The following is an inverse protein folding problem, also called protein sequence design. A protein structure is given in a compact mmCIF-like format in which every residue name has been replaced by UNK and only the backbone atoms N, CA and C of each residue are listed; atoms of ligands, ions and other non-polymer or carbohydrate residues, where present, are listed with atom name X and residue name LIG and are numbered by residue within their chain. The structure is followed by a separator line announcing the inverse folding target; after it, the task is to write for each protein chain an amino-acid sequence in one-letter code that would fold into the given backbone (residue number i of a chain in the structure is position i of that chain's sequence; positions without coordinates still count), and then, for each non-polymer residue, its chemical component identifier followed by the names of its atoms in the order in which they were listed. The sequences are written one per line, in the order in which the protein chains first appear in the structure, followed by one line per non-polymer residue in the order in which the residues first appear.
data_IF_323742811557
#
_entry.id   IF_323742811557
#
_cell.length_a   1.000
_cell.length_b   1.000
_cell.length_c   1.000
_cell.angle_alpha   90.00
_cell.angle_beta   90.00
_cell.angle_gamma   90.00
#
_symmetry.space_group_name_H-M   'P 1'
#
loop_
_entity.id
_entity.type
_entity.pdbx_description
1 polymer ?
#
# COMPACT_ATOMS: atom_id res chain seq x y z
N UNK A 1 -20.53 11.78 125.29
CA UNK A 1 -19.78 12.19 124.21
C UNK A 1 -18.59 13.57 124.72
N UNK A 2 -18.44 13.81 125.78
CA UNK A 2 -18.09 15.26 126.06
C UNK A 2 -16.53 15.03 126.53
N UNK A 3 -15.79 13.93 126.48
CA UNK A 3 -14.83 13.66 126.64
C UNK A 3 -13.54 13.90 125.52
N UNK A 4 -14.31 13.58 124.26
CA UNK A 4 -13.78 13.12 122.43
C UNK A 4 -13.45 14.34 122.53
N UNK A 5 -14.26 15.94 122.36
CA UNK A 5 -14.00 17.58 121.89
C UNK A 5 -12.94 18.26 122.23
N UNK A 6 -12.34 17.92 123.88
CA UNK A 6 -11.38 18.20 124.70
C UNK A 6 -10.23 17.73 123.74
N UNK A 7 -9.82 16.53 123.52
CA UNK A 7 -8.55 15.81 122.89
C UNK A 7 -8.65 16.55 121.49
N UNK A 8 -9.31 16.28 120.81
CA UNK A 8 -8.85 16.88 119.47
C UNK A 8 -8.64 18.40 119.11
N UNK A 9 -9.66 19.74 120.17
CA UNK A 9 -8.86 20.56 120.26
C UNK A 9 -6.94 21.10 120.78
N UNK A 10 -6.80 20.55 121.66
CA UNK A 10 -5.56 20.77 122.12
C UNK A 10 -4.24 19.71 120.61
N UNK A 11 -5.06 18.87 120.31
CA UNK A 11 -3.54 18.34 119.18
C UNK A 11 -3.89 19.74 117.69
N UNK A 12 -5.22 19.95 117.11
CA UNK A 12 -5.37 21.06 116.58
C UNK A 12 -4.23 22.46 116.41
N UNK A 13 -3.95 22.66 117.82
CA UNK A 13 -3.56 23.97 118.01
C UNK A 13 -2.20 23.59 118.43
N UNK A 14 -1.74 22.25 118.66
CA UNK A 14 0.33 22.09 119.11
C UNK A 14 0.72 22.01 117.27
N UNK A 15 -0.16 21.31 116.16
CA UNK A 15 0.15 20.99 114.99
C UNK A 15 0.39 22.69 114.23
N UNK A 16 -0.42 23.45 114.66
CA UNK A 16 -0.77 24.80 114.17
C UNK A 16 0.98 25.66 114.70
N UNK A 17 0.98 25.48 115.86
CA UNK A 17 2.40 26.29 116.15
C UNK A 17 3.56 25.26 115.88
N UNK A 18 3.75 24.53 115.89
CA UNK A 18 5.04 23.19 115.12
C UNK A 18 5.35 24.09 113.50
N UNK A 19 4.40 24.07 112.84
CA UNK A 19 4.40 24.65 111.53
C UNK A 19 4.65 25.61 111.41
N UNK A 20 4.30 27.14 112.44
CA UNK A 20 4.76 28.14 112.29
C UNK A 20 6.18 28.75 112.68
N UNK A 21 6.43 27.57 114.01
CA UNK A 21 7.84 27.84 114.36
C UNK A 21 9.00 27.24 112.75
N UNK A 22 8.71 25.90 112.23
CA UNK A 22 9.46 25.47 111.51
C UNK A 22 9.39 26.39 110.27
N UNK A 23 8.72 27.22 109.85
CA UNK A 23 8.75 28.21 108.82
C UNK A 23 9.65 29.57 109.30
N UNK A 24 9.28 29.91 110.45
CA UNK A 24 10.16 31.26 111.04
C UNK A 24 11.80 30.47 111.25
N UNK A 25 11.97 29.16 111.45
CA UNK A 25 13.78 28.56 111.74
C UNK A 25 14.08 28.53 110.18
N UNK A 26 13.38 28.52 108.93
CA UNK A 26 14.12 28.07 107.75
C UNK A 26 15.71 29.64 108.00
N UNK A 27 16.70 29.20 107.04
CA UNK A 27 17.88 29.76 107.29
C UNK A 27 17.21 30.70 105.95
N UNK A 28 17.97 32.10 106.32
CA UNK A 28 17.59 33.17 104.92
C UNK A 28 18.31 33.23 103.89
N UNK A 29 19.36 32.46 104.07
CA UNK A 29 19.96 32.50 102.44
C UNK A 29 19.08 31.08 101.73
N UNK A 30 17.73 30.85 102.45
CA UNK A 30 17.45 30.08 101.10
C UNK A 30 15.75 30.92 100.56
N UNK A 31 15.70 32.11 100.91
CA UNK A 31 14.85 33.14 100.38
C UNK A 31 15.44 34.22 99.65
N UNK A 32 17.08 34.01 99.47
CA UNK A 32 17.91 34.61 98.73
C UNK A 32 17.33 34.55 96.94
N UNK A 33 16.06 34.73 96.36
CA UNK A 33 15.27 35.00 95.04
C UNK A 33 16.36 35.56 93.92
N UNK A 34 17.21 36.05 94.55
CA UNK A 34 17.92 36.38 93.30
C UNK A 34 18.97 35.59 92.25
N UNK A 35 19.47 34.50 93.18
CA UNK A 35 20.27 33.18 92.60
C UNK A 35 19.26 32.51 91.72
N UNK A 36 18.68 31.86 92.21
CA UNK A 36 17.58 30.87 91.58
C UNK A 36 16.82 31.74 90.06
N UNK A 37 16.49 32.76 90.57
CA UNK A 37 15.71 34.00 89.13
C UNK A 37 17.02 33.55 88.12
N UNK A 38 18.25 34.21 88.68
CA UNK A 38 19.36 34.09 87.27
C UNK A 38 19.31 33.22 86.80
N UNK A 39 19.38 31.66 87.55
CA UNK A 39 19.56 30.25 86.93
C UNK A 39 18.64 30.15 86.26
N UNK A 40 17.49 30.11 86.31
CA UNK A 40 15.94 29.89 85.61
C UNK A 40 15.93 30.82 84.77
N UNK A 41 16.42 32.28 84.27
CA UNK A 41 16.25 33.13 82.86
C UNK A 41 17.81 32.48 82.29
N UNK A 42 18.82 32.06 82.87
CA UNK A 42 19.87 31.16 82.03
C UNK A 42 19.74 29.94 81.32
N UNK A 43 18.47 28.94 82.35
CA UNK A 43 17.89 27.63 81.74
C UNK A 43 17.25 28.21 80.44
N UNK A 44 16.30 29.04 80.22
CA UNK A 44 15.29 29.46 79.34
C UNK A 44 15.60 30.05 78.19
N UNK A 45 17.22 31.02 78.73
CA UNK A 45 17.85 31.42 77.25
C UNK A 45 18.43 30.16 76.83
N UNK A 46 18.80 29.44 77.34
CA UNK A 46 19.54 27.94 76.50
C UNK A 46 18.62 27.30 75.86
N UNK A 47 17.30 27.24 76.54
CA UNK A 47 16.18 26.37 75.54
C UNK A 47 15.26 27.82 74.53
N UNK A 48 15.43 28.76 74.51
CA UNK A 48 15.55 29.83 73.53
C UNK A 48 16.34 29.56 72.53
N UNK A 49 18.02 29.83 72.34
CA UNK A 49 18.87 29.22 71.56
C UNK A 49 19.00 28.12 70.96
N UNK A 50 18.80 26.92 71.47
CA UNK A 50 18.33 25.76 71.27
C UNK A 50 17.37 25.29 70.29
N UNK A 51 15.92 25.83 70.45
CA UNK A 51 14.87 26.27 69.50
C UNK A 51 15.15 26.84 68.00
N UNK A 52 16.01 28.16 68.20
CA UNK A 52 16.52 29.03 67.36
C UNK A 52 17.63 28.21 66.50
N UNK A 53 18.25 27.34 66.76
CA UNK A 53 19.16 26.51 66.20
C UNK A 53 18.67 25.36 65.23
N UNK A 54 17.99 24.68 66.05
CA UNK A 54 17.03 23.84 65.68
C UNK A 54 16.06 24.57 64.27
N UNK A 55 15.09 25.02 64.46
CA UNK A 55 14.80 25.97 62.98
C UNK A 55 15.79 26.27 62.63
N UNK A 56 16.94 27.17 62.48
CA UNK A 56 17.28 27.61 61.43
C UNK A 56 17.78 25.97 60.93
N UNK A 57 18.59 24.61 61.01
CA UNK A 57 19.10 23.57 61.00
C UNK A 57 17.68 23.01 60.30
N UNK A 58 16.62 23.40 61.00
CA UNK A 58 15.35 22.24 60.35
C UNK A 58 15.29 22.88 58.94
N UNK A 59 15.04 23.91 58.74
CA UNK A 59 14.37 24.91 57.58
C UNK A 59 15.89 24.94 56.64
N UNK A 60 16.95 24.83 56.74
CA UNK A 60 18.32 24.59 55.80
C UNK A 60 18.17 23.32 55.46
N UNK A 61 17.74 21.85 56.33
CA UNK A 61 17.70 20.58 55.80
C UNK A 61 16.83 20.54 54.65
N UNK A 62 15.42 21.50 55.11
CA UNK A 62 14.29 21.46 54.53
C UNK A 62 14.65 22.07 52.91
N UNK A 63 14.95 22.83 52.56
CA UNK A 63 15.44 23.52 51.92
C UNK A 63 16.32 22.76 50.96
N UNK A 64 17.39 22.01 51.61
CA UNK A 64 18.18 20.83 50.88
C UNK A 64 17.35 20.35 50.46
N UNK A 65 16.76 19.23 50.90
CA UNK A 65 16.19 18.20 50.53
C UNK A 65 15.38 18.51 49.30
N UNK A 66 13.94 19.45 49.26
CA UNK A 66 13.83 20.08 48.51
C UNK A 66 14.73 20.46 47.01
N UNK A 67 15.50 20.86 47.02
CA UNK A 67 16.70 21.09 45.96
C UNK A 67 17.10 19.39 45.39
N UNK A 68 17.27 18.69 46.69
CA UNK A 68 17.61 17.45 45.98
C UNK A 68 16.62 16.58 45.48
N UNK A 69 15.12 16.60 45.37
CA UNK A 69 13.88 16.27 45.29
C UNK A 69 13.48 16.76 43.72
N UNK A 70 14.00 17.94 43.66
CA UNK A 70 13.92 18.88 42.09
C UNK A 70 15.19 18.65 41.30
N UNK A 71 15.95 18.22 41.89
CA UNK A 71 17.41 17.93 40.73
C UNK A 71 17.22 16.24 40.71
N UNK A 72 16.38 15.33 41.33
CA UNK A 72 16.00 14.25 40.81
C UNK A 72 15.06 14.23 39.98
N UNK A 73 13.93 15.11 40.04
CA UNK A 73 12.88 15.48 39.04
C UNK A 73 13.11 15.54 37.84
N UNK A 74 14.48 16.67 37.56
CA UNK A 74 15.13 17.32 36.61
C UNK A 74 15.66 16.48 35.69
N UNK A 75 16.59 15.18 36.41
CA UNK A 75 17.64 14.24 36.68
C UNK A 75 16.32 13.12 35.70
N UNK A 76 15.54 13.09 35.71
CA UNK A 76 14.14 11.60 35.60
C UNK A 76 13.85 12.48 34.26
N UNK A 77 13.43 13.78 34.12
CA UNK A 77 12.93 14.11 32.67
C UNK A 77 13.91 14.13 32.00
N UNK A 78 15.29 14.66 32.09
CA UNK A 78 16.00 14.59 31.10
C UNK A 78 16.51 13.19 30.50
N UNK A 79 16.33 11.90 31.51
CA UNK A 79 16.47 10.65 31.06
C UNK A 79 15.46 10.53 29.77
N UNK A 80 14.44 10.75 30.47
CA UNK A 80 13.58 10.37 29.14
C UNK A 80 13.61 10.76 28.24
N UNK A 81 13.66 12.28 27.86
CA UNK A 81 14.06 13.05 26.66
C UNK A 81 15.49 12.14 26.05
N UNK A 82 16.22 11.52 26.64
CA UNK A 82 17.62 11.26 26.12
C UNK A 82 16.88 9.82 25.68
N UNK A 83 16.12 9.25 26.03
CA UNK A 83 15.68 7.91 25.52
C UNK A 83 14.64 7.87 24.68
N UNK A 84 14.00 9.20 24.52
CA UNK A 84 12.73 9.34 23.25
C UNK A 84 14.09 9.43 22.10
N UNK A 85 15.11 10.85 21.94
CA UNK A 85 15.85 10.96 20.61
C UNK A 85 16.25 9.85 20.29
N UNK A 86 16.88 8.79 21.34
CA UNK A 86 17.21 7.69 20.55
C UNK A 86 16.32 6.73 19.91
N UNK A 87 15.52 6.97 20.23
CA UNK A 87 13.91 5.86 19.30
C UNK A 87 13.77 6.95 18.02
N UNK A 88 13.57 8.01 18.10
CA UNK A 88 13.81 9.13 17.14
C UNK A 88 14.74 8.98 16.17
N UNK A 89 16.17 8.96 16.31
CA UNK A 89 16.96 9.18 15.34
C UNK A 89 16.82 7.75 14.82
N UNK A 90 16.94 6.29 15.42
CA UNK A 90 16.28 5.18 14.18
C UNK A 90 15.45 5.66 13.44
N UNK A 91 14.37 5.46 13.78
CA UNK A 91 13.07 6.02 12.76
C UNK A 91 13.42 7.25 11.87
N UNK A 92 14.17 8.49 12.21
CA UNK A 92 14.73 9.31 11.26
C UNK A 92 15.49 8.36 10.27
N UNK A 93 16.21 7.72 10.63
CA UNK A 93 17.33 6.76 9.62
C UNK A 93 16.31 6.02 8.83
N UNK A 94 16.05 4.80 8.91
CA UNK A 94 14.51 4.07 8.04
C UNK A 94 13.71 5.04 7.73
N UNK A 95 13.38 6.76 7.69
CA UNK A 95 13.04 7.40 6.80
C UNK A 95 13.89 8.10 5.74
N UNK A 96 14.80 8.42 6.58
CA UNK A 96 15.94 9.29 4.78
C UNK A 96 15.55 7.83 4.18
N UNK A 97 15.95 6.55 4.50
CA UNK A 97 16.65 5.27 3.35
C UNK A 97 15.36 5.13 3.00
N UNK A 98 14.04 5.46 2.91
CA UNK A 98 12.85 4.80 2.47
C UNK A 98 12.78 6.55 1.69
N UNK A 99 12.74 7.38 2.09
CA UNK A 99 12.56 8.60 1.00
C UNK A 99 13.86 9.11 0.45
N UNK A 100 14.95 8.77 0.36
CA UNK A 100 16.03 8.26 -0.67
C UNK A 100 15.69 7.20 -1.90
N UNK A 101 14.98 6.11 -1.24
CA UNK A 101 14.51 5.71 -2.52
C UNK A 101 13.08 5.69 -3.23
N UNK A 102 12.31 6.82 -2.51
CA UNK A 102 10.83 7.19 -3.47
C UNK A 102 11.76 8.21 -3.92
N UNK A 103 12.61 9.20 -3.99
CA UNK A 103 13.22 9.90 -4.67
C UNK A 103 14.28 9.49 -5.90
N UNK A 104 14.12 8.05 -6.02
CA UNK A 104 15.48 7.13 -6.82
C UNK A 104 14.05 6.89 -7.87
N UNK A 105 12.92 6.75 -7.05
CA UNK A 105 11.57 5.87 -8.56
C UNK A 105 11.13 6.81 -9.50
N UNK A 106 11.25 8.26 -9.47
CA UNK A 106 10.94 8.89 -10.79
C UNK A 106 12.31 9.49 -11.62
N UNK A 107 13.37 9.09 -10.88
CA UNK A 107 14.38 9.13 -11.99
C UNK A 107 15.28 7.88 -12.52
N UNK A 108 14.44 6.63 -12.41
CA UNK A 108 14.88 5.30 -13.13
C UNK A 108 14.10 5.96 -14.39
N UNK A 109 15.20 5.84 -15.20
CA UNK A 109 14.52 6.31 -16.76
C UNK A 109 13.31 4.77 -17.41
N UNK A 110 12.60 5.04 -17.97
CA UNK A 110 11.56 4.62 -18.22
C UNK A 110 12.15 3.94 -19.57
N UNK A 111 11.68 2.35 -19.52
CA UNK A 111 12.41 2.11 -20.80
C UNK A 111 12.12 1.89 -22.24
N UNK A 112 10.76 2.19 -22.16
CA UNK A 112 10.43 3.34 -23.43
C UNK A 112 10.45 4.68 -23.14
N UNK A 113 11.37 5.41 -23.71
CA UNK A 113 11.71 6.78 -23.82
C UNK A 113 10.70 7.45 -24.53
N UNK A 114 9.51 8.07 -23.74
CA UNK A 114 8.15 8.83 -24.17
C UNK A 114 9.02 10.54 -24.76
N UNK A 115 10.23 9.71 -25.71
CA UNK A 115 10.36 11.14 -26.57
C UNK A 115 9.07 12.04 -27.02
N UNK A 116 8.85 13.29 -26.43
CA UNK A 116 7.80 13.36 -27.27
C UNK A 116 8.09 14.33 -28.75
N UNK A 117 8.34 13.34 -29.54
CA UNK A 117 8.52 13.24 -31.05
C UNK A 117 6.82 13.85 -31.26
N UNK A 118 6.46 14.79 -32.08
CA UNK A 118 5.80 15.46 -33.16
C UNK A 118 4.79 13.99 -33.52
N UNK A 119 4.41 12.93 -32.71
CA UNK A 119 3.54 11.86 -33.11
C UNK A 119 2.27 12.20 -34.12
N UNK A 120 2.74 11.86 -34.88
CA UNK A 120 1.15 11.65 -36.12
C UNK A 120 0.17 11.10 -35.41
N UNK A 121 -0.69 12.21 -35.42
CA UNK A 121 -2.41 12.32 -35.10
C UNK A 121 -3.19 11.92 -36.01
N UNK A 122 -2.53 12.36 -37.62
CA UNK A 122 -3.16 12.10 -38.81
C UNK A 122 -2.54 11.03 -39.19
N UNK A 123 -3.35 9.67 -39.06
CA UNK A 123 -2.96 8.24 -39.51
C UNK A 123 -4.32 8.59 -40.17
N UNK A 124 -4.79 7.68 -41.36
CA UNK A 124 -5.97 7.55 -41.70
C UNK A 124 -6.85 6.57 -40.96
N UNK A 125 -7.39 7.28 -39.97
CA UNK A 125 -8.27 6.49 -39.03
C UNK A 125 -8.74 5.03 -39.72
N UNK A 126 -8.17 4.76 -40.22
CA UNK A 126 -8.99 2.97 -41.34
C UNK A 126 -7.43 2.25 -41.17
N UNK A 127 -7.76 1.13 -40.57
CA UNK A 127 -6.49 0.15 -40.18
C UNK A 127 -6.87 -0.83 -41.66
N UNK A 128 -5.57 -0.70 -42.68
CA UNK A 128 -5.65 -1.28 -43.75
C UNK A 128 -4.51 -2.31 -43.33
N UNK A 129 -3.29 -2.68 -42.91
CA UNK A 129 -2.47 -3.35 -43.01
C UNK A 129 -1.31 -2.98 -41.60
N UNK A 130 -1.06 -4.15 -40.93
CA UNK A 130 0.49 -4.24 -40.18
C UNK A 130 1.72 -5.07 -40.91
N UNK A 131 2.70 -4.78 -40.64
CA UNK A 131 3.53 -5.81 -41.57
C UNK A 131 4.87 -5.49 -40.08
N UNK A 132 5.22 -6.82 -39.80
CA UNK A 132 6.54 -6.99 -38.99
C UNK A 132 7.99 -7.82 -40.38
N UNK A 133 8.84 -7.02 -40.45
CA UNK A 133 9.75 -7.35 -41.04
C UNK A 133 11.22 -7.45 -40.45
N UNK A 134 11.95 -8.56 -40.46
CA UNK A 134 13.29 -8.52 -39.70
C UNK A 134 13.46 -8.34 -38.32
N UNK A 135 12.17 -8.80 -37.64
CA UNK A 135 11.80 -8.46 -36.24
C UNK A 135 12.88 -9.43 -35.22
N UNK A 136 13.71 -9.21 -34.39
CA UNK A 136 14.52 -9.77 -33.95
C UNK A 136 14.25 -9.70 -32.38
N UNK A 137 14.62 -10.19 -31.23
CA UNK A 137 14.92 -10.43 -29.93
C UNK A 137 15.28 -11.11 -28.91
N UNK A 138 16.37 -10.87 -27.74
CA UNK A 138 16.46 -11.49 -26.75
C UNK A 138 16.60 -11.19 -26.01
N UNK A 139 16.75 -11.60 -24.73
CA UNK A 139 17.06 -10.90 -23.44
C UNK A 139 18.86 -11.21 -22.88
N UNK A 140 19.25 -10.34 -22.53
CA UNK A 140 20.28 -10.22 -22.19
C UNK A 140 21.27 -11.07 -21.64
N UNK A 141 22.24 -11.99 -22.29
CA UNK A 141 22.83 -13.24 -21.75
C UNK A 141 21.73 -14.43 -22.02
N UNK A 142 20.74 -14.40 -23.00
CA UNK A 142 19.81 -15.25 -23.29
C UNK A 142 20.14 -15.17 -24.75
N UNK A 143 19.37 -16.91 -25.18
CA UNK A 143 19.79 -16.81 -27.01
C UNK A 143 18.67 -16.42 -27.30
N UNK A 144 18.58 -15.77 -28.73
CA UNK A 144 17.13 -15.57 -29.22
C UNK A 144 15.69 -15.77 -29.06
N UNK A 145 15.27 -15.33 -29.20
CA UNK A 145 13.34 -15.92 -28.52
C UNK A 145 12.71 -15.52 -30.20
N UNK A 146 13.01 -14.22 -30.54
CA UNK A 146 12.45 -13.99 -31.87
C UNK A 146 13.69 -13.82 -32.92
N UNK A 147 14.17 -14.59 -33.88
CA UNK A 147 15.11 -14.30 -34.85
C UNK A 147 14.81 -14.06 -36.24
N UNK A 148 14.83 -13.17 -36.81
CA UNK A 148 14.15 -12.63 -38.01
C UNK A 148 13.17 -12.97 -38.58
N UNK A 149 12.13 -12.70 -37.39
CA UNK A 149 10.42 -13.01 -38.06
C UNK A 149 10.42 -11.92 -38.82
N UNK A 150 9.28 -12.44 -39.96
CA UNK A 150 8.66 -11.21 -41.22
C UNK A 150 7.33 -12.00 -40.64
N UNK A 151 6.04 -11.21 -41.19
CA UNK A 151 4.29 -11.46 -41.19
C UNK A 151 3.82 -10.28 -41.10
N UNK A 152 2.77 -10.37 -42.11
CA UNK A 152 1.89 -9.47 -42.64
C UNK A 152 0.30 -9.63 -41.94
N UNK A 153 -0.52 -9.02 -41.55
CA UNK A 153 -1.71 -9.03 -41.59
C UNK A 153 -2.59 -7.88 -41.46
N UNK A 154 -3.74 -7.99 -42.98
CA UNK A 154 -4.65 -7.35 -43.38
C UNK A 154 -5.81 -6.91 -42.63
N UNK A 155 -6.55 -5.93 -42.86
CA UNK A 155 -7.89 -6.12 -42.71
C UNK A 155 -8.68 -6.41 -43.46
N UNK A 156 -10.07 -7.76 -43.02
CA UNK A 156 -10.32 -8.80 -43.30
C UNK A 156 -9.83 -10.10 -42.88
N UNK A 157 -8.77 -10.54 -42.55
CA UNK A 157 -7.34 -11.41 -42.34
C UNK A 157 -7.51 -11.86 -40.96
N UNK A 158 -7.71 -13.17 -40.50
CA UNK A 158 -7.33 -13.55 -38.98
C UNK A 158 -6.07 -14.52 -39.81
N UNK A 159 -4.93 -14.09 -38.91
CA UNK A 159 -3.53 -14.36 -38.81
C UNK A 159 -3.43 -15.12 -37.47
N UNK A 160 -3.08 -16.57 -37.46
CA UNK A 160 -2.56 -17.52 -36.76
C UNK A 160 -1.06 -17.68 -36.29
N UNK A 161 -0.87 -17.55 -35.24
CA UNK A 161 0.98 -18.06 -35.09
C UNK A 161 0.80 -18.90 -34.18
N UNK A 162 1.20 -20.02 -34.45
CA UNK A 162 1.16 -21.43 -33.40
C UNK A 162 2.51 -21.54 -33.18
N UNK A 163 2.73 -22.14 -31.80
CA UNK A 163 4.09 -22.57 -31.31
C UNK A 163 4.00 -22.88 -29.98
N UNK A 164 4.94 -23.85 -29.38
CA UNK A 164 5.23 -24.54 -28.18
C UNK A 164 5.36 -23.13 -27.37
N UNK A 165 4.78 -23.57 -25.69
CA UNK A 165 5.09 -22.68 -24.73
C UNK A 165 6.68 -22.18 -25.16
N UNK A 166 6.96 -21.34 -24.58
CA UNK A 166 8.67 -20.55 -24.78
C UNK A 166 9.40 -19.85 -25.85
N UNK A 167 8.25 -20.17 -26.85
CA UNK A 167 8.86 -20.23 -28.41
C UNK A 167 8.53 -18.37 -28.71
N UNK A 168 8.39 -17.85 -28.04
CA UNK A 168 8.34 -15.90 -27.54
C UNK A 168 7.25 -15.70 -28.26
N UNK A 169 5.98 -16.17 -28.19
CA UNK A 169 4.88 -15.69 -28.65
C UNK A 169 4.13 -14.40 -27.65
N UNK A 170 4.69 -14.54 -26.28
CA UNK A 170 4.13 -13.56 -25.48
C UNK A 170 4.98 -12.48 -25.48
N UNK A 171 6.95 -12.43 -25.96
CA UNK A 171 7.13 -11.55 -26.80
C UNK A 171 6.86 -10.77 -27.71
N UNK A 172 6.13 -10.94 -28.95
CA UNK A 172 5.33 -10.49 -30.40
C UNK A 172 4.23 -10.05 -29.50
N UNK A 173 3.65 -10.11 -28.46
CA UNK A 173 2.81 -9.83 -27.69
C UNK A 173 3.02 -8.36 -26.96
N UNK A 174 4.09 -8.69 -26.23
CA UNK A 174 4.49 -7.63 -25.58
C UNK A 174 5.09 -6.34 -25.99
N UNK A 175 6.13 -6.13 -27.34
CA UNK A 175 6.07 -5.68 -28.31
C UNK A 175 5.10 -4.89 -29.03
N UNK A 176 4.31 -5.69 -29.08
CA UNK A 176 2.80 -5.25 -29.25
C UNK A 176 2.09 -4.19 -28.44
N UNK A 177 2.39 -4.70 -26.98
CA UNK A 177 1.58 -3.39 -26.11
C UNK A 177 2.76 -2.47 -25.83
N UNK A 178 3.70 -1.99 -26.85
CA UNK A 178 4.89 -1.15 -26.28
C UNK A 178 5.35 -1.25 -24.94
N UNK A 179 5.09 -2.03 -24.45
CA UNK A 179 6.27 -2.76 -23.33
C UNK A 179 7.81 -3.01 -23.57
N UNK A 180 8.04 -4.11 -24.30
CA UNK A 180 9.22 -4.15 -25.25
C UNK A 180 9.41 -3.52 -26.30
N UNK A 181 11.18 -3.17 -26.65
CA UNK A 181 11.42 -2.62 -28.10
C UNK A 181 12.36 -3.74 -28.52
N UNK A 182 11.80 -4.02 -29.48
CA UNK A 182 12.65 -5.47 -30.74
C UNK A 182 14.54 -4.30 -30.58
N UNK A 183 15.32 -5.41 -30.50
CA UNK A 183 17.03 -5.16 -30.73
C UNK A 183 16.64 -4.84 -32.49
N UNK A 184 16.46 -5.28 -33.16
CA UNK A 184 16.11 -5.18 -35.05
C UNK A 184 14.66 -5.39 -35.17
N UNK A 185 14.75 -5.01 -36.38
CA UNK A 185 13.50 -4.95 -37.66
C UNK A 185 12.67 -3.78 -37.56
N UNK A 186 12.08 -3.77 -38.34
CA UNK A 186 10.61 -2.70 -38.26
C UNK A 186 9.27 -3.45 -38.57
N UNK A 187 8.63 -2.26 -37.58
CA UNK A 187 7.26 -2.66 -37.36
C UNK A 187 6.13 -1.40 -37.99
N UNK A 188 5.42 -1.99 -39.04
CA UNK A 188 4.91 -0.81 -39.93
C UNK A 188 3.55 -0.94 -39.76
N UNK A 189 2.40 0.14 -39.60
CA UNK A 189 0.85 -0.15 -39.82
C UNK A 189 0.46 1.21 -40.77
N UNK A 190 -0.33 0.48 -41.73
CA UNK A 190 -0.60 1.67 -42.74
C UNK A 190 0.26 2.39 -43.68
N UNK A 191 1.40 1.75 -43.61
CA UNK A 191 3.03 2.38 -43.76
C UNK A 191 3.99 3.37 -42.74
N UNK A 192 3.54 4.03 -42.03
CA UNK A 192 3.67 4.41 -40.70
C UNK A 192 4.84 3.71 -40.22
N UNK A 193 5.80 4.07 -39.10
CA UNK A 193 7.00 3.33 -38.63
C UNK A 193 6.11 3.14 -36.98
N UNK A 194 5.86 1.86 -36.46
CA UNK A 194 5.74 1.65 -35.44
C UNK A 194 6.27 2.29 -33.87
N UNK A 195 7.36 3.16 -34.15
CA UNK A 195 8.05 4.00 -33.19
C UNK A 195 7.00 5.34 -33.23
N UNK A 196 7.13 5.90 -34.68
CA UNK A 196 6.36 7.07 -34.66
C UNK A 196 4.90 7.31 -34.14
N UNK A 197 4.30 6.16 -33.83
CA UNK A 197 2.77 6.24 -33.50
C UNK A 197 2.64 6.45 -32.08
N UNK A 198 2.01 7.16 -31.83
CA UNK A 198 1.75 7.07 -30.12
C UNK A 198 0.77 6.32 -29.16
N UNK A 199 1.65 6.03 -28.18
CA UNK A 199 0.44 4.79 -27.36
C UNK A 199 -0.85 4.75 -27.48
N UNK A 200 -1.40 6.25 -27.15
CA UNK A 200 -3.05 6.60 -27.17
C UNK A 200 -3.38 6.27 -28.10
N UNK A 201 -3.07 6.63 -29.27
CA UNK A 201 -3.29 6.34 -30.58
C UNK A 201 -3.65 4.95 -30.83
N UNK A 202 -2.55 4.12 -30.49
CA UNK A 202 -2.05 2.83 -31.22
C UNK A 202 -2.96 2.26 -29.94
N UNK A 203 -2.67 2.32 -28.81
CA UNK A 203 -4.37 1.76 -27.64
C UNK A 203 -6.04 1.91 -28.38
N UNK A 204 -6.33 3.21 -28.75
CA UNK A 204 -7.72 3.34 -29.60
C UNK A 204 -7.74 2.08 -30.97
N UNK A 205 -6.52 1.81 -31.55
CA UNK A 205 -6.52 1.11 -32.56
C UNK A 205 -7.05 -0.25 -32.46
N UNK A 206 -5.91 -0.56 -31.05
CA UNK A 206 -6.29 -2.30 -30.95
C UNK A 206 -6.72 -2.64 -29.68
N UNK A 207 -7.25 -3.94 -29.83
CA UNK A 207 -8.27 -4.70 -29.04
C UNK A 207 -6.71 -5.34 -28.29
N UNK A 208 -6.91 -5.93 -27.30
CA UNK A 208 -5.79 -7.10 -26.72
C UNK A 208 -6.05 -7.97 -25.61
N UNK A 209 -6.14 -9.10 -25.85
CA UNK A 209 -6.69 -10.39 -25.32
C UNK A 209 -5.34 -10.85 -24.33
N UNK A 210 -4.87 -10.58 -23.42
CA UNK A 210 -3.66 -11.04 -22.42
C UNK A 210 -4.32 -12.72 -22.13
N UNK A 211 -3.44 -13.76 -22.42
CA UNK A 211 -3.56 -14.99 -21.80
C UNK A 211 -3.67 -15.20 -20.31
N UNK A 212 -3.06 -13.71 -18.96
CA UNK A 212 -3.84 -14.00 -18.16
C UNK A 212 -4.63 -12.59 -17.91
N UNK A 213 -5.84 -13.17 -17.25
CA UNK A 213 -6.64 -11.59 -17.61
C UNK A 213 -6.77 -11.59 -15.63
N UNK A 214 -6.86 -10.29 -15.75
CA UNK A 214 -6.97 -10.13 -13.99
C UNK A 214 -8.41 -8.99 -13.86
N UNK A 215 -9.00 -9.21 -12.82
CA UNK A 215 -10.20 -9.07 -12.71
C UNK A 215 -9.52 -8.03 -11.65
N UNK A 216 -10.47 -6.24 -11.55
CA UNK A 216 -10.25 -5.49 -10.69
C UNK A 216 -11.91 -5.74 -9.25
N UNK A 217 -11.51 -5.40 -8.28
CA UNK A 217 -12.38 -4.88 -7.31
C UNK A 217 -13.66 -4.29 -8.14
N UNK A 218 -15.26 -4.51 -8.05
CA UNK A 218 -16.37 -3.36 -8.65
C UNK A 218 -17.14 -4.73 -9.40
N UNK A 219 -18.17 -3.87 -10.45
CA UNK A 219 -19.04 -4.35 -11.15
C UNK A 219 -18.38 -4.80 -12.25
N UNK A 220 -18.96 -5.83 -12.91
CA UNK A 220 -18.50 -6.74 -14.01
C UNK A 220 -18.71 -5.41 -15.08
N UNK A 221 -20.15 -4.33 -15.09
CA UNK A 221 -19.58 -3.22 -16.07
C UNK A 221 -18.18 -1.89 -15.87
N UNK A 222 -17.96 -2.14 -14.62
CA UNK A 222 -16.53 -1.57 -14.52
C UNK A 222 -15.49 -1.95 -15.27
N UNK A 223 -15.64 -3.86 -14.67
CA UNK A 223 -14.40 -4.52 -15.47
C UNK A 223 -14.28 -4.66 -16.86
N UNK A 224 -15.67 -4.63 -17.60
CA UNK A 224 -15.76 -4.16 -19.33
C UNK A 224 -15.51 -3.19 -19.56
N UNK A 225 -15.95 -1.89 -19.30
CA UNK A 225 -15.52 -0.77 -19.41
C UNK A 225 -14.30 0.10 -18.88
N UNK A 226 -13.58 -0.44 -18.46
CA UNK A 226 -12.31 -0.30 -17.93
C UNK A 226 -11.63 1.15 -18.48
N UNK A 227 -11.78 2.22 -16.93
CA UNK A 227 -11.94 3.63 -17.34
C UNK A 227 -12.58 4.45 -18.12
N UNK A 228 -13.37 4.06 -18.90
CA UNK A 228 -14.29 4.68 -19.73
C UNK A 228 -15.21 5.80 -18.31
N UNK A 229 -14.90 6.67 -17.97
CA UNK A 229 -15.75 7.16 -17.58
C UNK A 229 -16.62 7.73 -18.24
N UNK A 230 -16.88 7.73 -19.31
CA UNK A 230 -18.20 8.30 -20.48
C UNK A 230 -19.00 6.90 -20.26
N UNK A 231 -18.78 5.72 -20.39
CA UNK A 231 -19.65 4.55 -20.38
C UNK A 231 -21.12 4.46 -19.85
N UNK A 232 -22.26 4.59 -20.43
CA UNK A 232 -23.32 4.18 -20.04
C UNK A 232 -23.64 3.24 -20.16
N UNK A 233 -24.87 2.83 -19.03
CA UNK A 233 -25.31 1.18 -19.05
C UNK A 233 -26.12 0.98 -20.45
N UNK A 234 -26.16 1.58 -21.23
CA UNK A 234 -27.72 1.75 -22.11
C UNK A 234 -26.43 1.73 -23.36
N UNK A 235 -25.18 2.21 -23.53
CA UNK A 235 -23.86 1.53 -24.45
C UNK A 235 -23.41 0.10 -24.25
N UNK A 236 -23.50 0.03 -22.51
CA UNK A 236 -23.04 -1.17 -22.31
C UNK A 236 -24.07 -2.71 -22.99
N UNK A 237 -25.51 -2.09 -22.61
CA UNK A 237 -26.12 -3.02 -23.21
C UNK A 237 -26.24 -3.39 -24.85
N UNK A 238 -26.37 -2.49 -25.44
CA UNK A 238 -26.25 -2.23 -26.82
C UNK A 238 -25.07 -2.93 -27.63
N UNK A 239 -24.04 -2.94 -26.88
CA UNK A 239 -22.69 -3.60 -27.11
C UNK A 239 -22.62 -5.08 -26.46
N UNK A 240 -22.94 -5.47 -25.67
CA UNK A 240 -23.52 -6.69 -25.28
C UNK A 240 -24.46 -7.94 -26.56
N UNK A 241 -25.58 -7.16 -26.60
CA UNK A 241 -26.15 -7.35 -27.69
C UNK A 241 -25.82 -7.59 -29.38
N UNK A 242 -24.86 -6.25 -29.28
CA UNK A 242 -24.16 -6.68 -30.79
C UNK A 242 -23.01 -7.39 -31.16
N UNK A 243 -22.09 -7.83 -29.99
CA UNK A 243 -21.31 -9.02 -29.92
C UNK A 243 -21.99 -9.98 -29.46
N UNK A 244 -23.24 -9.99 -28.78
CA UNK A 244 -23.77 -11.43 -28.63
C UNK A 244 -23.57 -11.58 -27.17
N UNK A 245 -22.84 -11.00 -26.34
CA UNK A 245 -22.35 -11.25 -24.95
C UNK A 245 -23.02 -11.33 -24.12
N UNK A 246 -24.66 -10.72 -23.92
CA UNK A 246 -25.64 -11.22 -23.36
C UNK A 246 -25.93 -12.14 -22.78
N UNK A 247 -26.36 -12.81 -23.64
CA UNK A 247 -26.92 -14.58 -22.92
C UNK A 247 -25.39 -14.83 -22.08
N UNK A 248 -24.57 -14.92 -21.67
CA UNK A 248 -24.00 -15.09 -20.79
C UNK A 248 -23.61 -14.26 -19.23
N UNK A 249 -23.78 -13.00 -19.43
CA UNK A 249 -23.55 -11.93 -18.48
C UNK A 249 -25.28 -11.74 -17.81
N UNK A 250 -26.04 -11.90 -18.54
CA UNK A 250 -27.40 -11.76 -17.78
C UNK A 250 -27.69 -13.60 -17.24
N UNK A 251 -26.91 -14.40 -17.32
CA UNK A 251 -26.61 -15.63 -16.02
C UNK A 251 -26.48 -14.88 -14.80
N UNK A 252 -25.52 -14.15 -14.74
CA UNK A 252 -24.94 -13.67 -13.14
C UNK A 252 -26.28 -13.09 -12.19
N UNK A 253 -25.86 -13.15 -10.82
CA UNK A 253 -26.83 -12.88 -10.21
C UNK A 253 -27.72 -11.73 -10.32
N UNK A 254 -26.59 -10.59 -10.68
CA UNK A 254 -27.34 -8.91 -11.01
C UNK A 254 -26.97 -8.41 -12.22
N UNK A 255 -26.63 -9.90 -13.48
CA UNK A 255 -26.24 -9.39 -14.66
C UNK A 255 -25.19 -8.56 -14.42
N UNK A 256 -25.08 -7.37 -15.15
CA UNK A 256 -23.80 -6.56 -15.60
C UNK A 256 -23.26 -5.73 -14.23
N UNK A 257 -24.34 -5.71 -12.50
CA UNK A 257 -24.32 -5.04 -12.05
C UNK A 257 -23.48 -6.10 -10.96
N UNK A 258 -23.58 -6.96 -11.36
CA UNK A 258 -22.85 -8.05 -10.14
C UNK A 258 -21.35 -8.17 -10.15
N UNK A 259 -21.23 -7.81 -8.67
CA UNK A 259 -19.92 -7.57 -8.03
C UNK A 259 -19.03 -8.67 -8.28
N UNK A 260 -17.27 -8.20 -9.07
CA UNK A 260 -16.55 -9.45 -9.23
C UNK A 260 -15.17 -9.13 -8.93
N UNK A 261 -14.18 -10.08 -8.80
CA UNK A 261 -12.87 -9.72 -8.54
C UNK A 261 -12.66 -10.46 -6.89
N UNK A 262 -11.71 -10.65 -6.14
CA UNK A 262 -11.02 -10.81 -4.41
C UNK A 262 -12.70 -11.09 -3.62
N UNK A 263 -13.61 -10.24 -3.88
CA UNK A 263 -15.01 -9.74 -2.55
C UNK A 263 -16.08 -9.97 -3.61
N UNK A 264 -15.97 -10.56 -5.22
CA UNK A 264 -16.94 -10.89 -5.93
C UNK A 264 -17.59 -12.13 -5.50
N UNK A 265 -18.99 -12.38 -6.25
CA UNK A 265 -18.52 -14.20 -6.83
C UNK A 265 -17.24 -14.61 -7.61
N UNK A 266 -17.37 -16.20 -7.26
CA UNK A 266 -16.26 -16.65 -8.00
C UNK A 266 -16.94 -16.73 -9.50
N UNK A 267 -15.68 -16.86 -10.68
CA UNK A 267 -15.84 -16.59 -11.93
C UNK A 267 -15.29 -17.82 -12.50
N UNK A 268 -15.53 -18.42 -13.26
CA UNK A 268 -15.14 -19.69 -14.40
C UNK A 268 -13.90 -18.93 -14.64
N UNK A 269 -13.23 -20.09 -14.91
CA UNK A 269 -11.81 -19.45 -16.50
C UNK A 269 -12.50 -19.09 -17.68
N UNK A 270 -14.15 -19.47 -18.05
CA UNK A 270 -14.26 -19.25 -19.58
C UNK A 270 -15.00 -18.28 -19.21
N UNK A 271 -15.80 -17.81 -18.23
CA UNK A 271 -16.42 -16.47 -17.97
C UNK A 271 -15.21 -15.63 -17.74
N UNK A 272 -14.24 -15.73 -16.97
CA UNK A 272 -13.30 -14.32 -17.16
C UNK A 272 -12.82 -14.37 -18.75
N UNK A 273 -12.55 -15.59 -19.42
CA UNK A 273 -12.15 -15.05 -20.84
C UNK A 273 -12.97 -14.51 -21.50
N UNK A 274 -14.50 -14.83 -21.50
CA UNK A 274 -15.54 -13.70 -22.04
C UNK A 274 -15.14 -12.28 -21.69
N UNK A 275 -14.72 -12.35 -20.16
CA UNK A 275 -14.91 -10.62 -19.73
C UNK A 275 -13.87 -10.14 -20.61
N UNK A 276 -12.50 -10.94 -20.56
CA UNK A 276 -11.51 -10.24 -21.48
C UNK A 276 -11.74 -9.98 -22.47
N UNK A 277 -12.08 -10.55 -23.53
CA UNK A 277 -12.72 -10.69 -24.76
C UNK A 277 -13.30 -9.43 -25.21
N UNK A 278 -14.51 -9.42 -24.25
CA UNK A 278 -15.68 -8.32 -24.31
C UNK A 278 -14.64 -6.56 -23.56
N UNK A 279 -13.64 -6.72 -22.89
CA UNK A 279 -12.77 -6.00 -22.87
C UNK A 279 -12.37 -5.37 -24.12
N UNK A 280 -11.37 -6.25 -24.78
CA UNK A 280 -10.85 -5.92 -25.93
C UNK A 280 -11.53 -5.53 -26.82
N UNK A 281 -12.56 -5.55 -26.76
CA UNK A 281 -13.55 -5.34 -28.11
C UNK A 281 -14.53 -3.63 -27.42
N UNK A 282 -14.45 -3.52 -26.66
CA UNK A 282 -15.21 -2.53 -25.62
C UNK A 282 -15.22 -1.14 -26.68
N UNK A 283 -13.87 -0.64 -26.62
CA UNK A 283 -13.35 0.49 -27.67
C UNK A 283 -13.36 0.39 -29.19
N UNK A 284 -14.20 -0.82 -29.38
CA UNK A 284 -14.24 -0.90 -31.27
C UNK A 284 -12.87 -0.88 -31.60
N UNK A 285 -11.81 -1.65 -31.40
CA UNK A 285 -10.56 -1.66 -31.95
C UNK A 285 -10.93 -2.17 -33.66
N UNK A 286 -9.83 -1.72 -34.57
CA UNK A 286 -9.45 -2.04 -35.30
C UNK A 286 -8.35 -3.24 -35.92
N UNK A 287 -7.71 -3.59 -35.23
CA UNK A 287 -6.31 -4.96 -35.05
C UNK A 287 -7.15 -5.03 -33.48
N UNK A 288 -7.01 -6.97 -33.89
CA UNK A 288 -7.45 -7.75 -32.44
C UNK A 288 -6.34 -8.17 -32.43
N UNK A 289 -5.66 -8.54 -31.30
CA UNK A 289 -4.45 -9.16 -30.69
C UNK A 289 -5.04 -10.50 -29.69
N UNK A 290 -5.19 -11.48 -29.72
CA UNK A 290 -5.73 -12.57 -28.81
C UNK A 290 -4.62 -13.39 -28.52
N UNK A 291 -3.91 -13.64 -27.65
CA UNK A 291 -2.91 -14.82 -26.79
C UNK A 291 -4.31 -16.01 -26.03
N UNK A 292 -4.23 -17.31 -26.72
CA UNK A 292 -4.55 -17.97 -26.07
C UNK A 292 -6.19 -18.00 -26.48
N UNK A 293 -6.60 -17.62 -26.83
CA UNK A 293 -8.38 -16.69 -26.70
C UNK A 293 -9.37 -18.46 -26.62
N UNK A 294 -8.88 -19.40 -26.69
CA UNK A 294 -9.90 -20.13 -26.49
C UNK A 294 -9.38 -21.50 -25.47
N UNK A 295 -8.26 -21.32 -25.10
CA UNK A 295 -7.42 -22.43 -24.52
C UNK A 295 -8.38 -22.47 -23.21
N UNK A 296 -8.86 -24.09 -22.73
CA UNK A 296 -9.09 -24.74 -21.83
C UNK A 296 -10.74 -24.23 -21.44
N UNK A 297 -11.69 -23.36 -22.68
CA UNK A 297 -13.05 -23.10 -22.77
C UNK A 297 -14.29 -24.75 -23.09
N UNK A 298 -15.02 -24.12 -22.02
CA UNK A 298 -16.26 -25.58 -22.63
C UNK A 298 -16.80 -25.00 -24.20
N UNK A 299 -17.34 -26.44 -24.84
CA UNK A 299 -17.67 -26.25 -25.94
C UNK A 299 -18.72 -25.27 -26.43
N UNK A 300 -19.11 -24.94 -25.48
CA UNK A 300 -20.70 -23.82 -25.98
C UNK A 300 -20.08 -22.73 -26.12
N UNK A 301 -18.98 -22.17 -25.10
CA UNK A 301 -17.59 -20.75 -25.51
C UNK A 301 -17.05 -20.79 -26.37
N UNK A 302 -16.09 -22.16 -26.73
CA UNK A 302 -15.56 -22.21 -27.61
C UNK A 302 -16.18 -21.90 -28.84
N UNK A 303 -17.36 -22.26 -29.10
CA UNK A 303 -18.28 -21.89 -30.54
C UNK A 303 -18.56 -20.95 -30.66
N UNK A 304 -18.97 -20.11 -29.54
CA UNK A 304 -19.40 -18.76 -29.86
C UNK A 304 -18.17 -17.97 -30.19
N UNK A 305 -17.11 -17.89 -29.51
CA UNK A 305 -16.05 -17.00 -29.60
C UNK A 305 -15.10 -17.44 -30.89
N UNK A 306 -15.47 -18.27 -31.73
CA UNK A 306 -15.37 -18.85 -32.81
C UNK A 306 -15.79 -17.79 -33.75
N UNK A 307 -17.54 -18.23 -33.51
CA UNK A 307 -18.20 -17.35 -34.39
C UNK A 307 -18.23 -15.83 -34.51
N UNK A 308 -17.76 -15.29 -33.26
CA UNK A 308 -17.55 -14.06 -33.12
C UNK A 308 -16.22 -13.56 -34.09
N UNK A 309 -15.11 -13.91 -33.74
CA UNK A 309 -13.70 -13.59 -34.45
C UNK A 309 -14.29 -14.31 -35.95
N UNK A 310 -15.08 -14.70 -36.73
CA UNK A 310 -14.99 -15.14 -37.86
C UNK A 310 -16.13 -13.67 -38.29
N UNK A 311 -16.86 -13.17 -37.30
CA UNK A 311 -17.77 -12.19 -38.12
C UNK A 311 -16.55 -10.98 -37.56
N UNK A 312 -16.29 -10.93 -37.17
CA UNK A 312 -15.26 -9.83 -36.73
C UNK A 312 -14.06 -9.29 -37.60
N UNK A 313 -13.97 -10.82 -38.14
CA UNK A 313 -12.85 -10.71 -39.41
C UNK A 313 -13.28 -10.34 -40.44
N UNK A 314 -13.97 -9.63 -41.19
CA UNK A 314 -14.64 -8.94 -42.02
C UNK A 314 -14.51 -7.55 -41.59
N UNK A 315 -13.98 -6.92 -40.54
CA UNK A 315 -14.10 -5.27 -40.57
C UNK A 315 -13.04 -4.87 -39.70
N UNK A 316 -12.34 -5.62 -39.07
CA UNK A 316 -10.87 -5.64 -38.70
C UNK A 316 -9.44 -7.03 -39.26
N UNK A 317 -8.59 -6.51 -38.91
CA UNK A 317 -7.26 -7.49 -38.58
C UNK A 317 -7.24 -8.14 -37.16
N UNK A 318 -7.03 -9.70 -37.20
CA UNK A 318 -6.93 -10.54 -36.16
C UNK A 318 -6.04 -11.18 -36.16
N UNK A 319 -5.05 -10.68 -34.93
CA UNK A 319 -3.74 -11.36 -34.84
C UNK A 319 -4.01 -12.67 -33.76
N UNK A 320 -3.95 -13.81 -33.92
CA UNK A 320 -4.19 -15.25 -33.32
C UNK A 320 -2.84 -15.79 -32.43
N UNK A 321 -2.22 -15.77 -31.44
CA UNK A 321 -1.28 -16.13 -30.80
C UNK A 321 -1.65 -17.80 -30.10
N UNK A 322 -1.28 -18.33 -30.56
CA UNK A 322 -1.67 -20.12 -29.38
C UNK A 322 -0.39 -20.75 -29.96
N UNK A 323 -1.27 -22.00 -28.85
CA UNK A 323 -0.28 -23.26 -29.27
C UNK A 323 -1.39 -24.25 -29.51
N UNK A 324 -2.85 -24.04 -29.95
CA UNK A 324 -3.66 -24.84 -29.81
C UNK A 324 -3.87 -24.95 -31.63
N UNK A 325 -3.79 -26.58 -32.22
CA UNK A 325 -4.49 -26.19 -33.10
C UNK A 325 -5.49 -26.11 -33.86
N UNK A 326 -6.80 -26.53 -32.59
CA UNK A 326 -8.41 -26.22 -32.88
C UNK A 326 -8.69 -24.77 -32.79
N UNK A 327 -7.58 -23.53 -32.77
CA UNK A 327 -7.98 -22.55 -33.02
C UNK A 327 -7.34 -22.05 -34.15
N UNK A 328 -6.57 -22.83 -34.86
CA UNK A 328 -5.89 -22.00 -36.25
C UNK A 328 -6.76 -22.50 -37.30
N UNK A 329 -8.07 -23.13 -37.28
CA UNK A 329 -8.98 -23.71 -38.54
C UNK A 329 -9.69 -23.00 -39.06
N UNK A 330 -9.86 -21.57 -38.95
CA UNK A 330 -10.60 -20.65 -39.19
C UNK A 330 -9.14 -19.36 -39.61
N UNK A 331 -7.96 -19.46 -39.71
CA UNK A 331 -7.34 -18.37 -39.86
C UNK A 331 -6.80 -18.73 -41.31
N UNK A 332 -6.89 -17.39 -42.04
CA UNK A 332 -6.80 -17.24 -43.47
C UNK A 332 -4.96 -17.76 -43.44
N UNK A 333 -3.73 -16.98 -43.08
CA UNK A 333 -3.05 -17.58 -42.55
C UNK A 333 -2.65 -17.91 -41.48
N UNK A 334 -1.66 -19.07 -41.30
CA UNK A 334 -0.85 -20.03 -40.39
C UNK A 334 0.60 -19.55 -40.43
N UNK A 335 1.11 -19.14 -39.38
CA UNK A 335 2.85 -18.94 -39.12
C UNK A 335 3.09 -20.26 -37.99
N UNK A 336 4.03 -21.13 -38.10
CA UNK A 336 4.56 -21.63 -37.27
C UNK A 336 5.81 -21.00 -36.39
N UNK A 337 5.48 -20.53 -35.50
CA UNK A 337 6.87 -20.25 -34.42
C UNK A 337 7.71 -21.16 -33.73
N UNK A 338 9.07 -21.41 -34.36
CA UNK A 338 10.20 -22.80 -33.79
C UNK A 338 11.52 -22.23 -33.74
N UNK A 339 11.15 -22.72 -32.38
CA UNK A 339 13.05 -21.96 -31.83
C UNK A 339 13.39 -20.32 -32.64
N UNK A 340 12.52 -19.65 -32.35
CA UNK A 340 12.62 -18.21 -32.74
C UNK A 340 12.59 -17.73 -34.38
N UNK A 341 12.45 -19.00 -35.17
CA UNK A 341 12.45 -18.58 -36.66
C UNK A 341 10.79 -18.25 -36.11
N UNK A 342 10.06 -17.61 -37.68
CA UNK A 342 8.71 -17.87 -38.13
C UNK A 342 8.61 -18.68 -39.37
N UNK A 343 8.10 -19.58 -39.92
CA UNK A 343 7.24 -20.29 -41.42
C UNK A 343 6.16 -20.31 -41.50
N UNK A 344 5.91 -19.68 -42.67
CA UNK A 344 4.84 -19.83 -43.69
C UNK A 344 4.47 -21.47 -43.68
N UNK A 345 3.24 -21.82 -43.04
CA UNK A 345 2.57 -23.43 -43.10
C UNK A 345 2.20 -23.75 -44.31
N UNK A 346 2.11 -22.81 -45.43
CA UNK A 346 1.43 -22.67 -46.72
C UNK A 346 2.60 -23.18 -47.49
N UNK A 347 3.89 -22.91 -47.14
CA UNK A 347 5.08 -23.24 -47.69
C UNK A 347 5.51 -24.65 -47.30
N UNK A 348 4.64 -25.53 -46.65
CA UNK A 348 5.37 -26.90 -45.58
C UNK A 348 4.12 -27.65 -45.84
#
# INVERSE_FOLDING_TARGET
MQRRQIILTRQKRNFKFNVIDFLYNLPQSFFKTHNLSKSFIFVNDIDFIQRVIIGIIGDSIIDALILIIGLLLIMFMVLNALNNIGHVNIQLQETILRFDRMQEFPLMQHHYNIVPQEYKTNISDIFEELKVEHLSYHFVGEDPLLNDISFSVKKGEIVSIIGKNGTGKSIIRQIFEKTLKPESGHISINNLDFDEISLEYWHNLTGILPQQIRLFNGTLFNNITLGDTSATSKQLNIFLETYGFNHFFEAFPNGYMTIIGENGIQISEGQLQLIGLARSLWHNPQLLLLDEPIAKLDNEIQYFVMQLLKQLSSVMGIIILTKSISTIQNSDKIYILENGNLSDASDT
#
